data_IF_458085578193
#
_entry.id   IF_458085578193
#
_cell.length_a   1.000
_cell.length_b   1.000
_cell.length_c   1.000
_cell.angle_alpha   90.00
_cell.angle_beta   90.00
_cell.angle_gamma   90.00
#
_symmetry.space_group_name_H-M   'P 1'
#
loop_
_entity.id
_entity.type
_entity.pdbx_description
1 polymer ?
#
# COMPACT_ATOMS: atom_id res chain seq x y z
N UNK A 1 -42.65 -2.32 10.43
CA UNK A 1 -42.45 -1.16 10.05
C UNK A 1 -40.69 -1.72 9.90
N UNK A 2 -39.72 -1.17 8.41
CA UNK A 2 -38.77 -1.93 8.28
C UNK A 2 -37.85 -0.60 8.65
N UNK A 3 -36.53 -0.75 8.96
CA UNK A 3 -35.88 0.11 9.31
C UNK A 3 -35.35 0.75 8.22
N UNK A 4 -35.18 2.59 7.73
CA UNK A 4 -34.61 3.03 7.39
C UNK A 4 -33.65 3.08 6.66
N UNK A 5 -32.54 2.75 5.46
CA UNK A 5 -31.41 2.65 5.51
C UNK A 5 -30.89 3.94 5.36
N UNK A 6 -29.78 4.00 6.03
CA UNK A 6 -29.09 5.49 6.23
C UNK A 6 -27.45 5.32 5.11
N UNK A 7 -27.70 5.46 4.05
CA UNK A 7 -26.40 5.65 3.41
C UNK A 7 -25.42 5.77 4.03
N UNK A 8 -23.95 4.86 4.21
CA UNK A 8 -22.64 6.06 4.95
C UNK A 8 -21.83 6.13 3.72
N UNK A 9 -21.90 7.40 3.18
CA UNK A 9 -21.34 7.81 1.88
C UNK A 9 -20.16 7.90 1.85
N UNK A 10 -19.06 8.52 3.66
CA UNK A 10 -17.42 8.14 4.25
C UNK A 10 -17.30 6.86 4.77
N UNK A 11 -16.15 6.25 4.15
CA UNK A 11 -15.51 5.17 4.42
C UNK A 11 -15.07 5.69 5.99
N UNK A 12 -14.87 4.46 6.87
CA UNK A 12 -14.30 4.43 7.84
C UNK A 12 -12.82 4.31 7.97
N UNK A 13 -11.77 5.14 7.28
CA UNK A 13 -10.52 4.86 7.54
C UNK A 13 -9.57 5.03 8.64
N UNK A 14 -8.83 3.89 9.11
CA UNK A 14 -7.96 3.28 10.13
C UNK A 14 -6.86 4.71 10.50
N UNK A 15 -7.06 5.33 11.75
CA UNK A 15 -6.81 6.36 12.34
C UNK A 15 -4.88 6.09 12.19
N UNK A 16 -4.37 4.34 12.04
CA UNK A 16 -3.19 4.24 11.62
C UNK A 16 -2.28 5.31 10.31
N UNK A 17 -3.99 5.38 8.91
CA UNK A 17 -3.91 5.31 7.15
C UNK A 17 -3.73 7.00 7.51
N UNK A 18 -4.77 7.45 8.54
CA UNK A 18 -4.61 8.50 8.33
C UNK A 18 -3.39 9.59 9.01
N UNK A 19 -3.06 9.02 10.46
CA UNK A 19 -1.71 9.67 10.89
C UNK A 19 -0.95 9.24 9.47
N UNK A 20 -0.70 8.72 9.07
CA UNK A 20 0.33 7.44 8.02
C UNK A 20 1.33 6.57 8.75
N UNK A 21 2.00 5.73 8.02
CA UNK A 21 2.79 4.35 8.20
C UNK A 21 3.97 4.44 7.44
N UNK A 22 4.98 4.29 7.83
CA UNK A 22 6.07 4.04 6.86
C UNK A 22 6.52 2.45 6.36
N UNK A 23 6.35 2.65 4.98
CA UNK A 23 6.75 0.95 3.95
C UNK A 23 7.77 1.51 3.24
N UNK A 24 8.56 0.21 2.84
CA UNK A 24 9.42 -0.27 1.90
C UNK A 24 8.34 -0.10 0.74
N UNK A 25 8.85 0.68 -0.54
CA UNK A 25 8.10 0.37 -1.62
C UNK A 25 8.30 -0.05 -3.32
N UNK A 26 7.65 -0.93 -3.94
CA UNK A 26 8.14 -1.37 -4.75
C UNK A 26 7.19 -1.55 -6.12
N UNK A 27 7.61 -1.40 -7.10
CA UNK A 27 6.37 -2.26 -8.63
C UNK A 27 7.37 -3.24 -9.32
N UNK A 28 6.70 -3.75 -10.41
CA UNK A 28 7.10 -4.44 -11.11
C UNK A 28 8.11 -4.46 -12.53
N UNK A 29 7.88 -2.45 -12.24
CA UNK A 29 9.08 -2.35 -13.60
C UNK A 29 10.04 -1.82 -13.12
N UNK A 30 10.58 -1.79 -11.60
CA UNK A 30 11.87 -1.25 -11.26
C UNK A 30 12.30 -2.46 -10.50
N UNK A 31 13.53 -2.46 -10.34
CA UNK A 31 14.69 -3.45 -9.89
C UNK A 31 14.99 -2.53 -8.34
N UNK A 32 14.46 -1.18 -8.27
CA UNK A 32 14.88 -0.84 -6.92
C UNK A 32 13.43 -0.90 -5.64
N UNK A 33 13.95 -0.96 -4.34
CA UNK A 33 13.21 -0.70 -3.57
C UNK A 33 13.25 1.08 -2.95
N UNK A 34 11.98 2.03 -2.85
CA UNK A 34 11.71 2.99 -2.89
C UNK A 34 11.77 3.11 -0.83
N UNK A 35 12.99 3.04 -0.40
CA UNK A 35 12.60 2.87 1.09
C UNK A 35 11.71 3.84 2.03
N UNK A 36 11.48 3.62 3.04
CA UNK A 36 11.06 4.46 4.23
C UNK A 36 10.21 5.62 3.63
N UNK A 37 9.32 4.84 2.39
CA UNK A 37 7.99 5.49 2.29
C UNK A 37 6.77 5.98 2.81
N UNK A 38 6.96 7.43 3.29
CA UNK A 38 5.33 8.03 4.05
C UNK A 38 4.46 8.11 3.75
N UNK A 39 3.37 6.53 3.54
CA UNK A 39 2.48 6.56 3.46
C UNK A 39 1.12 6.86 3.79
N UNK A 40 0.00 7.76 3.49
CA UNK A 40 -0.89 8.17 3.96
C UNK A 40 -2.39 7.87 3.01
N UNK A 41 -3.37 7.62 3.88
CA UNK A 41 -4.80 7.86 2.90
C UNK A 41 -5.52 8.87 3.39
N UNK A 42 -6.09 9.47 2.60
CA UNK A 42 -6.72 11.16 2.56
C UNK A 42 -8.07 10.87 3.60
N UNK A 43 -8.88 11.73 4.68
CA UNK A 43 -10.01 11.63 5.17
C UNK A 43 -11.03 10.73 4.68
N UNK A 44 -11.63 10.98 3.24
CA UNK A 44 -12.42 10.57 2.98
C UNK A 44 -12.40 9.49 1.88
N UNK A 45 -11.01 8.60 1.80
CA UNK A 45 -10.62 7.64 1.04
C UNK A 45 -10.86 8.21 -0.54
N UNK A 46 -10.41 9.02 -0.73
CA UNK A 46 -10.35 8.81 -2.42
C UNK A 46 -8.69 8.82 -3.33
N UNK A 47 -8.11 9.24 -1.92
CA UNK A 47 -6.37 8.74 -2.30
C UNK A 47 -5.26 8.27 -1.47
N UNK A 48 -4.37 7.31 -2.11
CA UNK A 48 -3.49 6.96 -1.35
C UNK A 48 -2.20 8.03 -1.90
N UNK A 49 -1.11 8.34 -0.72
CA UNK A 49 -0.31 9.35 -0.66
C UNK A 49 0.87 9.08 -0.70
N UNK A 50 1.98 9.33 -1.01
CA UNK A 50 3.21 9.17 -0.15
C UNK A 50 4.08 10.06 -0.56
N UNK A 51 5.33 10.06 -0.25
CA UNK A 51 6.73 11.09 0.04
C UNK A 51 7.96 10.36 0.22
N UNK A 52 8.83 9.44 -0.40
CA UNK A 52 10.06 8.86 -0.16
C UNK A 52 10.85 10.21 0.42
N UNK A 53 11.89 9.33 1.20
CA UNK A 53 13.14 10.29 1.52
C UNK A 53 13.82 10.83 0.33
N UNK A 54 13.91 9.78 -0.44
CA UNK A 54 14.90 9.84 -1.68
C UNK A 54 14.42 10.72 -3.19
N UNK A 55 12.71 10.91 -3.17
CA UNK A 55 11.70 11.77 -4.24
C UNK A 55 11.47 12.54 -3.40
N UNK A 56 11.98 13.66 -3.23
CA UNK A 56 11.09 14.86 -3.07
C UNK A 56 9.83 15.37 -3.02
N UNK A 57 9.10 14.65 -4.47
CA UNK A 57 7.92 14.58 -5.10
C UNK A 57 6.99 13.78 -4.26
N UNK A 58 5.90 14.46 -3.86
CA UNK A 58 4.53 13.57 -3.27
C UNK A 58 3.98 12.79 -4.51
N UNK A 59 4.00 11.41 -4.49
CA UNK A 59 3.32 10.36 -5.18
C UNK A 59 1.74 10.96 -4.91
N UNK A 60 0.79 10.12 -5.94
CA UNK A 60 -0.45 10.02 -5.35
C UNK A 60 -1.04 9.18 -6.30
N UNK A 61 -1.93 7.94 -5.65
CA UNK A 61 -2.95 6.92 -6.51
C UNK A 61 -4.33 7.44 -6.07
N UNK A 62 -5.02 7.50 -7.26
CA UNK A 62 -6.47 7.78 -7.36
C UNK A 62 -6.92 6.29 -6.81
N UNK A 63 -7.81 5.95 -5.74
CA UNK A 63 -8.43 4.89 -5.15
C UNK A 63 -9.58 4.13 -6.18
N UNK A 64 -10.07 5.27 -6.75
CA UNK A 64 -10.50 4.22 -7.97
C UNK A 64 -10.29 4.03 -9.04
N UNK A 65 -9.25 3.95 -9.00
CA UNK A 65 -8.28 3.08 -10.04
C UNK A 65 -7.67 1.72 -9.38
N UNK A 66 -7.61 1.41 -7.79
CA UNK A 66 -7.19 -0.33 -7.26
C UNK A 66 -8.68 -0.63 -7.60
N UNK A 67 -8.10 -1.31 -7.93
CA UNK A 67 -9.00 -3.21 -8.36
C UNK A 67 -8.64 -4.16 -7.72
N UNK A 68 -7.54 -4.05 -6.55
CA UNK A 68 -7.52 -4.92 -5.83
C UNK A 68 -5.97 -4.71 -4.81
N UNK A 69 -6.73 -4.93 -3.62
CA UNK A 69 -5.39 -5.06 -2.36
C UNK A 69 -5.62 -6.33 -2.04
N UNK A 70 -4.07 -6.79 -1.74
CA UNK A 70 -3.89 -8.31 -1.19
C UNK A 70 -2.45 -8.54 -0.17
N UNK A 71 -3.10 -9.15 1.05
CA UNK A 71 -2.02 -9.09 2.01
C UNK A 71 -1.18 -10.53 1.59
N UNK A 72 0.63 -10.56 2.08
CA UNK A 72 0.95 -11.89 1.64
C UNK A 72 1.56 -12.49 0.32
N UNK A 73 2.57 -11.75 -0.16
CA UNK A 73 2.99 -11.96 -1.38
C UNK A 73 4.74 -11.98 -0.95
N UNK A 74 5.34 -12.79 -1.65
CA UNK A 74 6.87 -12.52 -2.13
C UNK A 74 7.42 -11.63 -3.00
N UNK A 75 8.26 -10.97 -2.70
CA UNK A 75 9.28 -9.94 -3.94
C UNK A 75 9.50 -11.45 -4.83
N UNK A 76 9.20 -11.33 -6.54
CA UNK A 76 9.87 -12.21 -7.16
C UNK A 76 11.42 -12.23 -7.42
N UNK A 77 11.77 -11.01 -8.00
CA UNK A 77 12.99 -10.36 -8.04
C UNK A 77 14.12 -10.67 -7.24
N UNK A 78 15.33 -11.65 -6.93
CA UNK A 78 16.46 -11.31 -6.36
C UNK A 78 16.99 -10.01 -5.46
N UNK A 79 16.97 -9.20 -6.35
CA UNK A 79 17.89 -8.09 -6.04
C UNK A 79 16.91 -7.38 -5.10
N UNK A 80 15.25 -7.29 -4.96
CA UNK A 80 14.26 -6.73 -4.42
C UNK A 80 13.93 -7.06 -2.94
N UNK A 81 14.29 -8.32 -3.05
CA UNK A 81 14.53 -9.56 -1.64
C UNK A 81 15.61 -8.99 -1.39
N UNK A 82 17.36 -8.76 -1.72
CA UNK A 82 18.32 -8.78 -1.10
C UNK A 82 18.08 -7.45 -0.03
N UNK A 83 17.51 -6.49 -0.88
CA UNK A 83 17.09 -4.89 -0.43
C UNK A 83 16.69 -5.13 0.76
N UNK A 84 15.09 -5.66 0.37
CA UNK A 84 14.39 -5.97 1.79
C UNK A 84 14.45 -6.90 3.38
N UNK A 85 16.00 -7.21 3.19
CA UNK A 85 16.56 -7.95 3.69
C UNK A 85 17.30 -7.07 4.75
N UNK A 86 18.07 -5.96 4.50
CA UNK A 86 18.71 -5.30 4.77
C UNK A 86 17.77 -4.50 5.86
N UNK A 87 16.27 -3.82 5.66
CA UNK A 87 15.22 -3.00 6.25
C UNK A 87 14.54 -4.50 7.51
N UNK A 88 14.56 -5.40 7.53
CA UNK A 88 14.13 -6.34 8.33
C UNK A 88 14.05 -7.59 8.12
N UNK A 89 13.63 -8.85 8.81
CA UNK A 89 13.56 -10.22 9.03
C UNK A 89 13.30 -10.62 7.46
N UNK A 90 13.41 -11.98 7.06
CA UNK A 90 13.30 -12.41 5.60
C UNK A 90 12.39 -13.34 5.94
N UNK A 91 12.05 -13.62 6.88
CA UNK A 91 10.71 -14.68 7.41
C UNK A 91 9.90 -13.90 7.52
N UNK A 92 9.69 -12.35 7.55
CA UNK A 92 8.13 -11.71 7.92
C UNK A 92 7.96 -11.16 6.27
N UNK A 93 8.68 -11.03 5.72
CA UNK A 93 8.72 -10.10 4.39
C UNK A 93 7.39 -10.04 3.75
N UNK A 94 6.95 -11.32 3.52
CA UNK A 94 5.50 -11.72 3.34
C UNK A 94 4.31 -11.28 3.77
N UNK A 95 4.24 -11.68 5.20
CA UNK A 95 3.28 -11.31 6.21
C UNK A 95 3.39 -9.63 5.96
N UNK A 96 4.16 -9.32 6.05
CA UNK A 96 4.15 -7.64 6.28
C UNK A 96 3.73 -6.73 4.52
N UNK A 97 3.91 -7.73 3.67
CA UNK A 97 3.71 -7.21 2.15
C UNK A 97 2.18 -7.12 2.03
N UNK A 98 1.98 -5.92 1.64
CA UNK A 98 0.56 -5.53 0.77
C UNK A 98 0.81 -5.19 -0.44
N UNK A 99 0.21 -6.19 -1.26
CA UNK A 99 0.01 -5.90 -3.20
C UNK A 99 -1.14 -4.76 -3.55
N UNK A 100 -0.31 -4.20 -4.21
CA UNK A 100 -1.97 -2.91 -5.02
C UNK A 100 -2.14 -3.47 -6.10
N UNK A 101 -2.94 -3.73 -6.96
CA UNK A 101 -3.28 -3.47 -8.39
C UNK A 101 -3.76 -2.69 -8.94
N UNK A 102 -3.72 -1.98 -9.86
CA UNK A 102 -4.35 -0.68 -10.26
C UNK A 102 -4.25 -0.34 -11.80
N UNK A 103 -5.05 0.34 -11.94
CA UNK A 103 -5.27 0.91 -13.41
C UNK A 103 -6.60 1.59 -14.37
N UNK A 104 -6.76 2.05 -15.07
CA UNK A 104 -7.76 2.48 -15.76
C UNK A 104 -8.90 1.24 -16.62
N UNK A 105 -7.99 0.39 -16.54
CA UNK A 105 -9.44 -0.54 -17.44
C UNK A 105 -8.53 -1.80 -16.81
N UNK A 106 -9.03 -2.97 -17.11
CA UNK A 106 -8.59 -4.56 -16.46
C UNK A 106 -7.61 -5.09 -17.56
N UNK A 107 -6.87 -4.37 -18.42
CA UNK A 107 -5.88 -4.80 -19.35
C UNK A 107 -4.74 -4.17 -19.00
N UNK A 108 -4.81 -2.66 -18.80
CA UNK A 108 -3.80 -1.51 -18.59
C UNK A 108 -3.81 -1.53 -16.69
N UNK A 109 -2.98 -3.05 -16.44
CA UNK A 109 -2.74 -2.55 -14.78
C UNK A 109 -1.34 -2.91 -14.70
N UNK A 110 -1.26 -1.77 -13.65
CA UNK A 110 0.30 -2.00 -12.63
C UNK A 110 -0.04 -2.17 -11.24
N UNK A 111 1.48 -2.74 -10.61
CA UNK A 111 0.92 -3.25 -9.14
C UNK A 111 2.25 -2.49 -8.55
N UNK A 112 1.69 -2.23 -7.24
CA UNK A 112 2.45 -1.50 -5.90
C UNK A 112 2.59 -2.51 -5.23
N UNK A 113 4.30 -2.92 -4.36
CA UNK A 113 3.98 -3.43 -3.53
C UNK A 113 4.62 -2.45 -2.27
N UNK A 114 4.20 -2.83 -0.95
CA UNK A 114 3.73 -2.45 0.27
C UNK A 114 4.57 -2.89 1.52
N UNK A 115 5.85 -2.71 1.57
CA UNK A 115 6.18 -3.90 2.93
C UNK A 115 6.23 -3.05 3.67
N UNK A 116 5.61 -3.15 5.04
CA UNK A 116 5.14 -2.62 6.39
C UNK A 116 6.35 -3.03 7.09
N UNK A 117 6.75 -2.07 7.82
CA UNK A 117 7.78 -2.74 9.00
C UNK A 117 7.51 -3.03 10.42
N UNK A 118 5.98 -3.96 9.97
CA UNK A 118 5.68 -4.87 11.25
C UNK A 118 4.09 -5.42 10.48
N UNK A 119 4.63 -6.51 11.17
CA UNK A 119 3.00 -7.39 10.42
C UNK A 119 1.43 -6.76 11.02
N UNK A 120 1.39 -6.08 12.13
CA UNK A 120 0.70 -5.35 12.22
C UNK A 120 0.07 -4.16 11.87
N UNK A 121 0.58 -3.33 11.34
CA UNK A 121 0.90 -2.52 10.40
C UNK A 121 0.17 -3.20 8.93
N UNK A 122 1.07 -3.76 8.66
CA UNK A 122 0.26 -4.75 7.04
C UNK A 122 -1.17 -5.40 7.53
N UNK A 123 -1.35 -5.67 8.69
CA UNK A 123 -2.76 -5.84 8.66
C UNK A 123 -4.11 -4.70 9.23
N UNK A 124 -3.51 -3.98 9.09
CA UNK A 124 -4.17 -2.12 9.06
C UNK A 124 -4.26 -2.17 7.75
N UNK A 125 -5.58 -2.70 7.32
CA UNK A 125 -6.48 -2.64 6.04
C UNK A 125 -6.38 -1.59 5.60
N UNK A 126 -6.14 -1.36 4.28
CA UNK A 126 -6.04 0.21 3.09
C UNK A 126 -7.33 -0.42 2.59
N UNK A 127 -8.09 -1.37 2.84
CA UNK A 127 -9.19 -1.81 2.03
C UNK A 127 -9.93 -2.96 2.55
#
# INVERSE_FOLDING_TARGET
MAKEFQFIWKPNIPDALLSGCLFDKYDDESICVESDTFLRVDEFGFFVYWTSEERKDTSVLDLVQVWEARRGTYPKDGRIMFELEQHGPRETIEERTVWLTYGPDLVNISNYYLVAETTEIAKVSIF
#
